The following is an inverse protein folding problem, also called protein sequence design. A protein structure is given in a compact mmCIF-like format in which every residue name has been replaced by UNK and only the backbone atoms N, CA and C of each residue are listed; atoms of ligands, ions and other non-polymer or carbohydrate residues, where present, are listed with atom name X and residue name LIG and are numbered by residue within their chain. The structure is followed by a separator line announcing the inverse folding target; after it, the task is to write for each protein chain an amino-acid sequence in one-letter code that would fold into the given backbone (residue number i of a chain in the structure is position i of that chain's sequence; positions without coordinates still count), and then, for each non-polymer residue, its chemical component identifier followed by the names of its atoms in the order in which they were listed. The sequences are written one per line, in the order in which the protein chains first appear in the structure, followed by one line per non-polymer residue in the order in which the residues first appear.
data_IF_392594325894
#
_entry.id   IF_392594325894
#
_cell.length_a   1.000
_cell.length_b   1.000
_cell.length_c   1.000
_cell.angle_alpha   90.00
_cell.angle_beta   90.00
_cell.angle_gamma   90.00
#
_symmetry.space_group_name_H-M   'P 1'
#
loop_
_entity.id
_entity.type
_entity.pdbx_description
1 polymer ?
#
# COMPACT_ATOMS: atom_id res chain seq x y z
N UNK A 1 -16.18 14.07 5.35
CA UNK A 1 -17.58 14.21 5.40
C UNK A 1 -18.76 13.65 6.69
N UNK A 2 -20.23 13.58 7.45
CA UNK A 2 -20.06 12.57 8.12
C UNK A 2 -21.40 11.97 7.88
N UNK A 3 -21.13 10.68 8.31
CA UNK A 3 -22.41 10.48 7.65
C UNK A 3 -23.39 9.66 8.36
N UNK A 4 -24.44 9.65 9.18
CA UNK A 4 -25.11 9.16 10.21
C UNK A 4 -25.95 7.95 9.64
N UNK A 5 -25.80 6.96 10.12
CA UNK A 5 -26.27 5.34 9.91
C UNK A 5 -26.70 4.13 10.75
N UNK A 6 -27.74 3.84 11.21
CA UNK A 6 -28.07 2.97 12.12
C UNK A 6 -28.06 3.33 13.34
N UNK A 7 -28.42 4.85 13.55
CA UNK A 7 -28.31 5.69 14.72
C UNK A 7 -26.41 5.62 15.42
N UNK A 8 -26.00 6.12 14.10
CA UNK A 8 -24.33 6.14 14.51
C UNK A 8 -23.58 6.60 13.86
N UNK A 9 -22.73 8.12 13.85
CA UNK A 9 -22.32 9.02 13.21
C UNK A 9 -20.90 8.83 12.87
N UNK A 10 -20.59 8.78 11.27
CA UNK A 10 -19.48 8.32 10.77
C UNK A 10 -18.97 9.61 10.20
N UNK A 11 -17.38 9.58 10.61
CA UNK A 11 -16.55 10.27 10.09
C UNK A 11 -15.75 9.73 9.03
N UNK A 12 -16.61 10.32 7.92
CA UNK A 12 -15.62 9.57 6.28
C UNK A 12 -15.08 10.86 5.57
N UNK A 13 -13.66 10.61 5.79
CA UNK A 13 -12.68 11.60 4.82
C UNK A 13 -12.66 11.06 3.51
N UNK A 14 -12.66 11.59 2.33
CA UNK A 14 -12.78 11.55 1.05
C UNK A 14 -11.25 12.32 0.54
N UNK A 15 -10.45 11.11 0.05
CA UNK A 15 -9.31 11.48 -0.25
C UNK A 15 -8.65 11.09 -1.56
N UNK A 16 -8.18 11.55 -2.81
CA UNK A 16 -7.39 10.92 -3.31
C UNK A 16 -6.65 9.53 -3.58
N UNK A 17 -6.82 8.73 -4.22
CA UNK A 17 -5.52 7.44 -4.14
C UNK A 17 -4.19 7.55 -4.16
N UNK A 18 -3.66 8.99 -4.80
CA UNK A 18 -1.88 9.45 -4.55
C UNK A 18 -1.98 10.46 -3.37
N UNK A 19 -2.53 11.28 -2.74
CA UNK A 19 -2.62 11.98 -2.05
C UNK A 19 -2.72 10.54 -0.20
N UNK A 20 -3.70 10.00 -0.06
CA UNK A 20 -3.88 8.62 0.40
C UNK A 20 -2.59 8.06 0.67
N UNK A 21 -1.86 7.26 -0.62
CA UNK A 21 -0.51 7.00 -0.65
C UNK A 21 0.32 7.71 -0.33
N UNK A 22 0.59 9.17 -0.26
CA UNK A 22 1.70 10.08 0.29
C UNK A 22 1.48 9.62 1.95
N UNK A 23 0.61 9.47 2.58
CA UNK A 23 0.45 9.65 3.82
C UNK A 23 0.50 7.98 3.94
N UNK A 24 -0.05 6.81 3.70
CA UNK A 24 0.21 5.57 3.94
C UNK A 24 1.22 5.10 3.61
N UNK A 25 2.52 5.55 3.01
CA UNK A 25 3.79 4.72 3.02
C UNK A 25 4.78 5.66 3.32
N UNK A 26 4.25 7.00 3.99
CA UNK A 26 4.92 7.58 4.92
C UNK A 26 4.79 7.06 6.26
N UNK A 27 3.67 6.68 6.59
CA UNK A 27 2.75 6.21 7.77
C UNK A 27 3.88 4.96 8.44
N UNK A 28 4.07 4.33 7.46
CA UNK A 28 4.35 2.63 7.45
C UNK A 28 5.80 2.55 7.45
N UNK A 29 6.62 3.20 6.67
CA UNK A 29 7.91 3.10 6.44
C UNK A 29 8.91 4.66 6.80
N UNK A 30 10.31 4.46 6.88
CA UNK A 30 10.95 5.70 6.85
C UNK A 30 11.45 6.28 5.88
N UNK A 31 11.32 7.29 5.79
CA UNK A 31 11.81 8.15 4.23
C UNK A 31 12.85 8.00 3.85
N UNK A 32 13.70 7.78 4.90
CA UNK A 32 15.39 7.47 4.60
C UNK A 32 15.75 6.12 4.00
N UNK A 33 14.35 4.91 4.09
CA UNK A 33 14.53 3.83 3.44
C UNK A 33 15.32 3.93 1.69
N UNK A 34 16.04 3.22 1.12
CA UNK A 34 15.91 2.61 0.07
C UNK A 34 15.30 2.88 -0.95
N UNK A 35 15.51 3.25 -2.09
CA UNK A 35 13.83 4.08 -3.12
C UNK A 35 13.82 2.78 -3.59
N UNK A 36 14.15 1.74 -3.58
CA UNK A 36 13.39 0.30 -4.31
C UNK A 36 12.53 -0.13 -3.05
N UNK A 37 12.68 0.02 -1.80
CA UNK A 37 11.81 -0.49 -0.61
C UNK A 37 10.69 0.59 -0.87
N UNK A 38 10.84 1.89 -0.89
CA UNK A 38 10.24 3.03 -0.79
C UNK A 38 8.90 2.49 -1.89
N UNK A 39 9.65 2.39 -3.45
CA UNK A 39 8.53 1.89 -4.23
C UNK A 39 7.56 0.72 -4.08
N UNK A 40 8.03 -0.86 -3.66
CA UNK A 40 7.49 -1.71 -3.23
C UNK A 40 6.75 -1.69 -2.46
N UNK A 41 6.46 -1.14 -1.02
CA UNK A 41 5.98 -0.66 -0.34
C UNK A 41 4.71 0.62 -1.27
N UNK A 42 5.03 1.11 -1.94
CA UNK A 42 4.07 2.52 -2.20
C UNK A 42 3.07 1.35 -3.84
N UNK A 43 3.51 0.49 -4.15
CA UNK A 43 2.81 -0.62 -5.45
C UNK A 43 1.97 -1.53 -4.52
N UNK A 44 2.32 -1.83 -3.25
CA UNK A 44 1.88 -2.83 -2.73
C UNK A 44 0.81 -2.13 -1.38
N UNK A 45 0.96 -0.92 -1.05
CA UNK A 45 0.41 0.01 -0.47
C UNK A 45 -1.20 0.22 -1.78
N UNK A 46 -0.81 0.20 -3.12
CA UNK A 46 -2.09 0.74 -3.81
C UNK A 46 -2.50 -0.35 -4.42
N UNK A 47 -2.18 -1.44 -4.56
CA UNK A 47 -2.51 -2.98 -4.63
C UNK A 47 -3.60 -3.49 -3.46
N UNK A 48 -3.38 -3.32 -2.65
CA UNK A 48 -4.20 -2.64 -1.03
C UNK A 48 -5.56 -2.15 -1.16
N UNK A 49 -4.99 -0.91 -1.26
CA UNK A 49 -6.20 0.28 -1.61
C UNK A 49 -7.36 0.25 -2.94
N UNK A 50 -6.82 -0.73 -3.93
CA UNK A 50 -7.44 -0.89 -5.44
C UNK A 50 -8.23 -2.14 -5.16
N UNK A 51 -7.87 -3.05 -4.32
CA UNK A 51 -8.82 -4.19 -3.65
C UNK A 51 -9.79 -3.97 -3.06
N UNK A 52 -9.90 -2.67 -2.24
CA UNK A 52 -10.71 -2.64 -1.45
C UNK A 52 -11.80 -1.44 -1.84
N UNK A 53 -10.90 -0.58 -3.29
CA UNK A 53 -12.20 0.21 -4.03
C UNK A 53 -12.99 -0.75 -4.76
N UNK A 54 -12.44 -2.03 -5.34
CA UNK A 54 -13.69 -2.73 -5.91
C UNK A 54 -13.89 -3.39 -4.97
N UNK A 55 -14.08 -4.34 -4.32
CA UNK A 55 -14.53 -4.81 -2.75
C UNK A 55 -14.55 -3.78 -1.60
N UNK A 56 -15.40 -3.00 -1.45
CA UNK A 56 -15.40 -2.10 -0.41
C UNK A 56 -15.70 -3.06 1.43
N UNK A 57 -14.60 -2.43 2.26
CA UNK A 57 -15.11 -3.25 3.64
C UNK A 57 -16.65 -3.05 3.97
N UNK A 58 -17.22 -2.07 3.50
CA UNK A 58 -18.90 -1.76 3.58
C UNK A 58 -19.73 -0.79 2.57
N UNK A 59 -20.75 -0.66 2.68
CA UNK A 59 -21.04 0.25 1.83
C UNK A 59 -20.99 1.69 2.14
N UNK A 60 -20.67 2.30 3.62
CA UNK A 60 -19.94 3.75 3.66
C UNK A 60 -18.97 3.87 3.70
N UNK A 61 -17.30 2.89 3.81
CA UNK A 61 -16.02 3.10 3.63
C UNK A 61 -15.54 2.14 3.30
N UNK A 62 -14.49 2.48 2.23
CA UNK A 62 -13.57 1.52 1.39
C UNK A 62 -12.99 0.48 2.22
N UNK A 63 -11.72 1.61 3.00
CA UNK A 63 -11.00 1.08 4.31
C UNK A 63 -11.32 1.50 5.66
N UNK A 64 -11.10 0.61 6.50
CA UNK A 64 -11.42 1.10 8.18
C UNK A 64 -10.28 2.01 8.55
N UNK A 65 -10.37 2.03 9.92
CA UNK A 65 -8.84 3.26 10.64
C UNK A 65 -8.46 2.58 11.57
N UNK A 66 -8.83 1.31 11.81
CA UNK A 66 -8.16 0.02 12.80
C UNK A 66 -6.51 -0.78 12.27
N UNK A 67 -6.48 -1.33 13.25
CA UNK A 67 -4.97 -1.95 13.40
C UNK A 67 -5.08 -3.00 12.06
N UNK A 68 -6.02 -3.09 11.75
CA UNK A 68 -6.26 -4.31 10.41
C UNK A 68 -6.47 -3.37 9.00
N UNK A 69 -5.78 -2.42 8.99
CA UNK A 69 -5.86 -1.38 7.48
C UNK A 69 -4.55 -0.97 7.81
N UNK A 70 -4.66 -0.49 6.66
CA UNK A 70 -3.33 0.51 6.10
C UNK A 70 -3.05 1.72 7.50
N UNK A 71 -2.47 2.35 8.01
CA UNK A 71 -1.85 3.57 8.82
C UNK A 71 -2.11 4.88 7.69
N UNK A 72 -3.13 5.31 8.17
CA UNK A 72 -3.40 7.07 7.56
C UNK A 72 -2.98 7.93 8.73
N UNK A 73 -1.63 8.69 8.49
CA UNK A 73 -1.89 9.84 9.65
C UNK A 73 -1.56 10.88 9.13
N UNK A 74 -2.80 11.08 7.69
CA UNK A 74 -2.81 12.54 6.73
C UNK A 74 -0.95 13.22 6.21
N UNK A 75 -1.22 14.93 6.40
CA UNK A 75 0.08 15.11 5.73
C UNK A 75 1.68 15.33 7.16
N UNK A 76 1.27 14.67 7.79
CA UNK A 76 2.71 14.60 8.93
C UNK A 76 3.29 13.58 8.63
N UNK A 77 3.17 12.81 7.87
CA UNK A 77 4.00 11.63 7.48
C UNK A 77 4.69 11.75 6.08
N UNK A 78 4.05 12.92 5.22
CA UNK A 78 4.64 12.83 4.14
C UNK A 78 6.36 13.56 3.95
N UNK A 79 6.90 12.96 3.05
CA UNK A 79 8.42 13.49 2.56
C UNK A 79 8.75 13.29 1.20
N UNK A 80 9.96 13.86 0.83
CA UNK A 80 9.86 13.82 -0.71
C UNK A 80 10.70 12.97 -1.35
N UNK A 81 11.04 11.67 -0.42
CA UNK A 81 11.18 10.59 -0.51
C UNK A 81 10.26 9.40 -1.24
N UNK A 82 8.89 9.60 -0.16
CA UNK A 82 7.78 9.13 -0.58
C UNK A 82 6.78 9.60 -1.53
N UNK A 83 6.97 11.09 -1.90
CA UNK A 83 6.58 11.79 -2.72
C UNK A 83 6.71 11.14 -4.31
N UNK A 84 8.20 10.85 -4.44
CA UNK A 84 9.29 10.63 -5.09
C UNK A 84 9.40 8.91 -5.80
N UNK A 85 9.20 8.17 -4.12
CA UNK A 85 8.52 6.97 -4.59
C UNK A 85 6.58 6.56 -4.92
N UNK A 86 5.96 7.32 -4.79
CA UNK A 86 4.59 7.48 -5.03
C UNK A 86 4.58 7.61 -6.72
N UNK A 87 4.81 8.73 -6.98
CA UNK A 87 4.75 9.85 -8.22
C UNK A 87 5.37 8.60 -9.40
N UNK A 88 7.04 8.48 -9.18
CA UNK A 88 7.51 7.41 -10.27
C UNK A 88 6.74 6.04 -10.32
N UNK A 89 6.00 5.25 -9.26
CA UNK A 89 5.36 4.14 -9.44
C UNK A 89 4.22 4.53 -9.75
N UNK A 90 3.20 5.56 -10.36
CA UNK A 90 2.31 5.98 -10.57
C UNK A 90 1.04 5.31 -11.93
N UNK A 91 0.38 4.23 -10.96
CA UNK A 91 -0.63 3.21 -11.75
C UNK A 91 -0.20 2.09 -11.69
N UNK A 92 0.98 2.15 -11.12
CA UNK A 92 1.46 0.60 -10.90
C UNK A 92 1.08 0.33 -9.65
N UNK A 93 0.35 -1.74 -9.84
CA UNK A 93 -0.13 -2.08 -8.60
C UNK A 93 0.69 -4.07 -9.04
N UNK A 94 0.36 -4.76 -7.95
CA UNK A 94 0.80 -6.13 -7.76
C UNK A 94 -0.44 -7.02 -8.94
N UNK A 95 -0.16 -7.85 -9.68
CA UNK A 95 -1.03 -8.38 -10.43
C UNK A 95 -0.32 -9.65 -10.83
N UNK A 96 -1.81 -10.64 -10.96
CA UNK A 96 -1.52 -11.93 -11.79
C UNK A 96 -2.97 -11.55 -12.81
N UNK A 97 -2.40 -12.43 -13.82
CA UNK A 97 -3.38 -13.12 -14.83
C UNK A 97 -4.37 -11.36 -15.23
N UNK A 98 -3.29 -10.29 -15.23
CA UNK A 98 -4.10 -8.70 -15.46
C UNK A 98 -5.53 -8.81 -14.55
N UNK A 99 -5.71 -9.29 -13.42
CA UNK A 99 -5.90 -9.19 -12.13
C UNK A 99 -5.20 -7.85 -10.61
N UNK A 100 -6.07 -7.78 -10.35
CA UNK A 100 -5.43 -6.40 -9.28
C UNK A 100 -5.10 -8.05 -7.97
N UNK A 101 -3.97 -7.79 -7.32
CA UNK A 101 -4.11 -9.02 -5.83
C UNK A 101 -3.56 -7.72 -5.03
N UNK A 102 -4.59 -8.86 -3.69
CA UNK A 102 -4.77 -8.09 -2.48
C UNK A 102 -3.45 -8.11 -1.77
N UNK A 103 -2.42 -7.36 -2.01
CA UNK A 103 -0.97 -7.53 -1.26
C UNK A 103 -0.70 -6.97 0.08
N UNK A 104 -1.10 -8.19 1.48
CA UNK A 104 -0.53 -7.94 2.37
C UNK A 104 0.71 -7.53 2.41
N UNK A 105 1.13 -7.18 3.70
CA UNK A 105 1.73 -6.77 4.08
C UNK A 105 2.50 -5.96 5.89
N UNK A 106 3.87 -6.23 6.15
CA UNK A 106 3.78 -6.06 7.67
C UNK A 106 5.18 -5.78 7.89
N UNK A 107 5.04 -5.14 9.26
CA UNK A 107 6.49 -4.61 9.61
C UNK A 107 7.89 -5.72 9.50
N UNK A 108 7.28 -7.12 10.17
CA UNK A 108 8.38 -8.15 10.02
C UNK A 108 7.65 -9.77 9.74
N UNK A 109 9.14 -10.06 9.12
CA UNK A 109 8.50 -11.62 8.69
C UNK A 109 7.57 -12.70 9.72
N UNK A 110 7.62 -12.36 11.21
CA UNK A 110 7.19 -12.56 11.55
C UNK A 110 5.77 -12.06 11.99
N UNK A 111 5.54 -10.97 11.81
CA UNK A 111 3.72 -10.66 12.07
C UNK A 111 3.34 -11.37 10.48
N UNK A 112 4.06 -11.24 9.22
CA UNK A 112 3.66 -11.86 7.87
C UNK A 112 3.44 -13.37 8.71
N UNK A 113 3.91 -14.58 9.17
CA UNK A 113 3.75 -15.52 9.35
C UNK A 113 2.70 -16.04 10.31
N UNK A 114 2.69 -14.75 11.02
CA UNK A 114 2.12 -15.17 12.06
C UNK A 114 0.29 -14.60 11.54
N UNK A 115 0.24 -13.27 11.04
CA UNK A 115 -1.12 -12.50 10.58
C UNK A 115 -1.29 -13.12 9.62
N UNK A 116 -0.72 -13.71 8.54
CA UNK A 116 -0.97 -13.87 6.95
C UNK A 116 -0.86 -15.30 6.57
N UNK A 117 0.00 -15.94 7.32
CA UNK A 117 0.35 -17.36 7.15
C UNK A 117 1.31 -17.38 6.06
N UNK A 118 2.24 -16.29 5.89
CA UNK A 118 3.10 -16.64 5.56
C UNK A 118 2.88 -16.00 3.80
N UNK A 119 1.85 -15.32 3.61
CA UNK A 119 1.42 -14.85 2.40
C UNK A 119 1.66 -13.01 2.74
N UNK A 120 2.55 -12.73 2.14
CA UNK A 120 3.18 -11.11 2.15
C UNK A 120 4.28 -10.97 2.42
N UNK A 121 4.37 -8.86 2.12
CA UNK A 121 5.40 -8.21 2.35
C UNK A 121 6.02 -8.18 3.88
N UNK A 122 6.81 -8.57 4.08
CA UNK A 122 7.85 -8.31 5.35
C UNK A 122 8.44 -6.82 5.07
N UNK A 123 8.33 -5.62 5.84
CA UNK A 123 8.39 -4.19 5.41
C UNK A 123 10.18 -4.14 5.92
N UNK A 124 10.76 -4.87 6.46
CA UNK A 124 12.31 -5.04 7.18
C UNK A 124 12.69 -5.96 6.33
N UNK A 125 12.27 -7.24 5.55
CA UNK A 125 12.55 -7.75 5.34
C UNK A 125 12.91 -7.23 3.45
N UNK A 126 12.29 -6.38 2.96
CA UNK A 126 12.45 -5.61 1.59
C UNK A 126 13.08 -4.75 2.25
N UNK A 127 13.30 -4.07 3.46
CA UNK A 127 14.29 -3.33 3.54
C UNK A 127 15.82 -3.42 3.46
N UNK A 128 15.78 -4.86 3.91
CA UNK A 128 16.79 -5.43 3.42
C UNK A 128 17.68 -6.26 2.43
N UNK A 129 16.33 -6.24 1.60
CA UNK A 129 16.75 -7.07 0.18
C UNK A 129 17.25 -5.56 -0.91
N UNK A 130 16.75 -4.21 -0.62
CA UNK A 130 16.80 -3.31 -1.13
C UNK A 130 18.53 -2.71 -0.66
N UNK A 131 18.88 -2.50 0.40
CA UNK A 131 19.96 -2.61 0.92
C UNK A 131 21.20 -3.72 0.34
N UNK A 132 20.84 -5.14 -0.26
CA UNK A 132 21.75 -5.70 -1.40
C UNK A 132 21.04 -5.24 -2.80
N UNK A 133 20.77 -4.19 -2.82
CA UNK A 133 20.36 -3.70 -4.36
C UNK A 133 19.35 -4.49 -5.36
N UNK A 134 18.80 -4.85 -5.05
CA UNK A 134 17.44 -5.51 -5.51
C UNK A 134 16.72 -4.13 -5.55
N UNK A 135 15.81 -4.16 -7.11
CA UNK A 135 14.89 -3.39 -7.78
C UNK A 135 13.68 -3.84 -6.77
N UNK A 136 12.65 -2.74 -6.73
CA UNK A 136 11.28 -3.02 -6.34
C UNK A 136 10.73 -4.32 -6.89
N UNK A 137 10.89 -3.94 -8.38
CA UNK A 137 10.15 -5.64 -8.79
C UNK A 137 10.96 -6.73 -7.93
N UNK A 138 11.92 -7.03 -7.80
CA UNK A 138 12.56 -8.08 -7.50
C UNK A 138 12.00 -8.30 -6.02
N UNK A 139 11.96 -7.11 -5.08
CA UNK A 139 11.62 -7.11 -3.74
C UNK A 139 9.94 -7.66 -4.22
N UNK A 140 8.70 -7.06 -4.67
CA UNK A 140 7.12 -7.62 -5.46
C UNK A 140 7.56 -8.92 -5.24
N UNK A 141 8.62 -9.48 -6.67
CA UNK A 141 8.55 -10.91 -7.19
C UNK A 141 8.72 -12.01 -5.48
N UNK A 142 9.90 -11.41 -5.08
CA UNK A 142 10.03 -12.28 -3.90
C UNK A 142 9.00 -12.40 -2.77
N UNK A 143 8.02 -11.38 -2.68
CA UNK A 143 6.87 -11.38 -1.52
C UNK A 143 5.87 -12.06 -2.43
N UNK A 144 5.25 -11.84 -3.55
CA UNK A 144 4.07 -11.99 -4.06
C UNK A 144 4.81 -13.08 -5.37
N UNK A 145 4.86 -14.20 -5.15
CA UNK A 145 5.70 -15.19 -6.42
C UNK A 145 4.10 -15.39 -7.24
N UNK A 146 4.44 -15.84 -8.56
CA UNK A 146 4.03 -15.88 -9.83
C UNK A 146 3.06 -14.74 -10.27
N UNK A 147 3.51 -13.36 -9.91
CA UNK A 147 2.52 -11.78 -9.75
C UNK A 147 3.62 -11.44 -10.95
N UNK A 148 3.47 -10.06 -10.89
CA UNK A 148 4.35 -9.13 -12.19
C UNK A 148 3.82 -7.65 -11.36
N UNK A 149 4.15 -6.82 -12.11
CA UNK A 149 3.75 -5.41 -12.37
C UNK A 149 2.84 -5.05 -13.00
N UNK A 150 1.60 -4.81 -12.85
CA UNK A 150 0.49 -4.24 -13.50
C UNK A 150 0.47 -2.31 -13.76
N UNK A 151 -0.53 -2.13 -14.48
CA UNK A 151 -0.14 -0.63 -14.63
C UNK A 151 -1.16 -0.29 -15.04
N UNK A 152 -2.22 0.75 -14.32
CA UNK A 152 -3.59 1.28 -14.20
C UNK A 152 -3.00 2.67 -15.35
N UNK A 153 -3.32 2.58 -16.65
CA UNK A 153 -3.25 3.79 -17.54
C UNK A 153 -4.04 5.00 -16.70
N UNK A 154 -3.28 6.30 -15.94
CA UNK A 154 -3.99 7.45 -15.49
C UNK A 154 -3.89 8.81 -16.43
N UNK A 155 -5.29 8.61 -17.52
CA UNK A 155 -5.31 9.36 -18.09
C UNK A 155 -4.76 10.86 -17.86
N UNK A 156 -3.98 11.62 -18.15
CA UNK A 156 -3.65 12.69 -18.15
C UNK A 156 -4.61 13.56 -17.78
N UNK A 157 -4.78 14.37 -17.13
CA UNK A 157 -5.77 15.67 -16.30
C UNK A 157 -5.23 16.99 -16.98
#
# INVERSE_FOLDING_TARGET
MLVADSGKLWAVNYVNLRQYLYSVVGAEVSPSWPMAALKAQAIAARSYALTYYFKPANKLYHLGSDEYFQVYKGIESEANTIYKAVNETAGSFVSYRGGIVESLYAASDDIVSEAFQGRGMSQLGALSLAEKGYTYEQILKNYYPKTGVGRIEIDPE
#
